data_IF_109458574861
#
_entry.id   IF_109458574861
#
_cell.length_a   1.000
_cell.length_b   1.000
_cell.length_c   1.000
_cell.angle_alpha   90.00
_cell.angle_beta   90.00
_cell.angle_gamma   90.00
#
_symmetry.space_group_name_H-M   'P 1'
#
loop_
_entity.id
_entity.type
_entity.pdbx_description
1 polymer ?
#
# COMPACT_ATOMS: atom_id res chain seq x y z
N UNK A 1 14.51 4.93 2.02
CA UNK A 1 14.72 5.86 0.33
C UNK A 1 15.87 5.17 -0.05
N UNK A 2 17.08 5.45 0.07
CA UNK A 2 18.28 5.12 -0.73
C UNK A 2 17.86 3.32 -0.96
N UNK A 3 17.92 2.35 0.57
CA UNK A 3 17.40 1.13 0.13
C UNK A 3 16.61 0.83 -0.81
N UNK A 4 15.71 1.03 -1.44
CA UNK A 4 14.40 1.10 -2.39
C UNK A 4 15.46 1.37 -3.74
N UNK A 5 16.17 2.19 -3.70
CA UNK A 5 17.54 2.59 -4.92
C UNK A 5 18.25 1.45 -5.18
N UNK A 6 18.57 1.14 -4.19
CA UNK A 6 19.51 0.06 -4.63
C UNK A 6 18.45 -1.20 -5.10
N UNK A 7 17.61 -2.00 -4.64
CA UNK A 7 16.25 -2.94 -4.70
C UNK A 7 16.26 -2.63 -6.93
N UNK A 8 15.80 -1.70 -6.93
CA UNK A 8 15.71 -0.74 -8.04
C UNK A 8 16.64 -1.01 -9.36
N UNK A 9 17.95 -0.31 -9.01
CA UNK A 9 19.41 -0.82 -9.24
C UNK A 9 19.51 -2.10 -9.77
N UNK A 10 19.29 -2.97 -8.97
CA UNK A 10 19.56 -4.28 -8.89
C UNK A 10 18.59 -5.21 -9.90
N UNK A 11 17.47 -4.89 -9.70
CA UNK A 11 15.94 -4.97 -10.80
C UNK A 11 16.44 -4.92 -12.18
N UNK A 12 16.89 -3.30 -12.35
CA UNK A 12 16.98 -3.15 -14.00
C UNK A 12 18.43 -3.71 -14.40
N UNK A 13 19.13 -3.67 -13.68
CA UNK A 13 20.90 -3.91 -14.23
C UNK A 13 20.93 -5.21 -14.10
N UNK A 14 20.46 -5.96 -13.26
CA UNK A 14 21.05 -7.61 -13.38
C UNK A 14 19.79 -8.67 -12.90
N UNK A 15 18.41 -7.99 -13.58
CA UNK A 15 17.22 -8.73 -13.79
C UNK A 15 17.45 -9.36 -12.11
N UNK A 16 17.75 -8.91 -11.18
CA UNK A 16 17.69 -10.15 -9.76
C UNK A 16 16.04 -10.11 -9.53
N UNK A 17 15.59 -10.97 -9.32
CA UNK A 17 14.39 -11.65 -9.15
C UNK A 17 13.96 -11.97 -7.46
N UNK A 18 15.08 -12.01 -6.58
CA UNK A 18 15.45 -12.83 -5.42
C UNK A 18 14.37 -11.97 -4.79
N UNK A 19 13.75 -12.68 -3.79
CA UNK A 19 12.58 -12.60 -3.04
C UNK A 19 12.48 -12.05 -1.81
N UNK A 20 13.76 -12.02 -1.41
CA UNK A 20 14.20 -11.22 -0.32
C UNK A 20 14.80 -10.17 -0.91
N UNK A 21 15.29 -10.16 -1.95
CA UNK A 21 16.03 -8.91 -2.41
C UNK A 21 17.41 -8.25 -1.59
N UNK A 22 17.95 -8.74 -0.31
CA UNK A 22 18.97 -8.79 -0.14
C UNK A 22 20.07 -9.65 -0.21
N UNK A 23 20.33 -10.04 -1.53
CA UNK A 23 20.99 -10.77 -1.94
C UNK A 23 22.77 -10.32 -1.66
N UNK A 24 23.64 -10.83 -2.00
CA UNK A 24 25.28 -10.42 -1.80
C UNK A 24 25.69 -9.27 -2.56
N UNK A 25 24.83 -9.09 -3.86
CA UNK A 25 25.10 -7.71 -4.32
C UNK A 25 24.20 -6.42 -4.06
N UNK A 26 23.18 -6.87 -3.03
CA UNK A 26 22.46 -5.59 -2.30
C UNK A 26 23.38 -5.39 -1.08
N UNK A 27 23.98 -6.10 -0.49
CA UNK A 27 24.84 -5.98 0.38
C UNK A 27 26.37 -5.49 0.04
N UNK A 28 26.97 -5.49 -1.52
CA UNK A 28 27.95 -4.82 -1.55
C UNK A 28 27.78 -3.31 -2.15
N UNK A 29 26.64 -3.44 -2.95
CA UNK A 29 26.28 -1.86 -3.22
C UNK A 29 25.32 -1.02 -1.18
N UNK A 30 25.35 -1.52 -0.65
CA UNK A 30 24.93 -1.08 0.70
C UNK A 30 26.06 -0.52 1.49
N UNK A 31 27.08 -1.34 1.35
CA UNK A 31 28.25 -1.05 2.27
C UNK A 31 28.78 -0.23 1.45
N UNK A 32 29.11 0.25 0.27
CA UNK A 32 29.78 0.93 -1.03
C UNK A 32 29.18 2.61 -0.66
N UNK A 33 27.66 2.59 -0.69
CA UNK A 33 26.98 3.77 -0.62
C UNK A 33 26.95 4.35 0.56
N UNK A 34 26.83 3.63 1.88
CA UNK A 34 27.25 3.81 3.29
C UNK A 34 28.83 4.36 3.66
N UNK A 35 29.77 3.53 3.25
CA UNK A 35 31.28 4.33 2.88
C UNK A 35 31.67 5.20 2.35
N UNK A 36 30.84 5.72 1.06
CA UNK A 36 31.15 6.78 0.38
C UNK A 36 30.20 8.18 0.81
N UNK A 37 29.11 8.33 1.46
CA UNK A 37 28.40 9.40 1.81
C UNK A 37 27.80 9.12 3.08
N UNK A 38 28.43 8.33 3.88
CA UNK A 38 28.21 8.34 5.46
C UNK A 38 26.91 7.79 6.05
N UNK A 39 25.91 7.00 5.24
CA UNK A 39 24.49 6.75 5.20
C UNK A 39 24.48 5.70 6.39
N UNK A 40 23.54 5.38 6.71
CA UNK A 40 23.53 4.14 7.53
C UNK A 40 21.93 3.08 7.04
N UNK A 41 22.53 2.84 5.76
CA UNK A 41 21.48 1.93 4.88
C UNK A 41 21.81 0.67 5.83
N UNK A 42 20.48 0.01 6.15
CA UNK A 42 20.07 -1.86 6.55
C UNK A 42 19.17 -2.15 5.70
N UNK A 43 20.40 -3.48 5.99
CA UNK A 43 18.99 -4.92 5.19
C UNK A 43 17.97 -4.89 5.73
N UNK A 44 17.86 -4.61 7.13
CA UNK A 44 16.36 -4.74 7.71
C UNK A 44 15.71 -3.32 7.44
N UNK A 45 14.77 -3.01 6.78
CA UNK A 45 13.82 -1.96 6.99
C UNK A 45 12.54 -2.19 7.37
N UNK A 46 11.70 -1.65 7.96
CA UNK A 46 10.08 -1.65 8.05
C UNK A 46 9.48 -0.36 7.33
N UNK A 47 9.06 -0.76 6.80
CA UNK A 47 7.87 -0.38 5.77
C UNK A 47 6.73 0.45 6.79
N UNK A 48 6.51 -0.08 8.13
CA UNK A 48 5.54 0.57 8.95
C UNK A 48 6.28 1.60 9.41
N UNK A 49 7.66 1.81 9.72
CA UNK A 49 8.59 2.84 10.70
C UNK A 49 8.63 4.26 9.10
N UNK A 50 8.80 3.86 7.57
CA UNK A 50 8.62 4.44 7.13
C UNK A 50 7.92 5.61 6.65
N UNK A 51 6.63 4.68 6.66
CA UNK A 51 4.98 5.43 6.27
C UNK A 51 4.70 5.74 7.61
N UNK A 52 5.23 6.03 8.79
CA UNK A 52 5.11 6.68 10.11
C UNK A 52 5.65 8.01 9.62
N UNK A 53 6.66 7.79 9.48
CA UNK A 53 8.13 9.38 9.25
C UNK A 53 6.84 10.70 8.37
N UNK A 54 6.05 9.51 7.38
CA UNK A 54 4.98 10.66 6.27
C UNK A 54 4.36 10.97 6.99
N UNK A 55 3.53 10.32 7.96
CA UNK A 55 2.32 10.73 8.47
C UNK A 55 2.66 12.09 9.36
N UNK A 56 2.69 13.11 8.90
CA UNK A 56 3.34 14.09 10.20
C UNK A 56 1.91 14.96 10.46
N UNK A 57 0.64 14.83 9.82
CA UNK A 57 -0.87 15.27 10.48
C UNK A 57 -1.19 14.31 11.56
N UNK A 58 -1.38 14.96 13.11
CA UNK A 58 -1.68 14.17 13.74
C UNK A 58 -3.49 14.58 14.31
N UNK A 59 -4.21 13.90 14.60
CA UNK A 59 -5.27 14.02 15.50
C UNK A 59 -6.08 12.93 16.50
N UNK A 60 -6.24 13.17 17.71
CA UNK A 60 -6.47 12.33 18.58
C UNK A 60 -8.20 13.32 18.87
N UNK A 61 -8.89 12.06 18.71
CA UNK A 61 -10.03 12.40 19.93
C UNK A 61 -10.13 12.50 21.09
N UNK A 62 -10.97 13.27 20.91
CA UNK A 62 -11.25 13.97 22.62
C UNK A 62 -12.12 12.86 23.11
N UNK A 63 -12.93 11.77 22.80
CA UNK A 63 -14.01 11.08 23.09
C UNK A 63 -13.40 9.69 24.22
N UNK A 64 -14.28 9.02 24.72
CA UNK A 64 -14.31 7.46 25.01
C UNK A 64 -13.14 6.26 23.92
N UNK A 65 -13.25 6.78 22.64
CA UNK A 65 -12.20 6.05 21.80
C UNK A 65 -10.76 6.02 21.94
N UNK A 66 -10.22 7.21 23.41
CA UNK A 66 -8.94 7.24 23.39
C UNK A 66 -8.38 5.93 24.53
N UNK A 67 -9.53 5.30 24.82
CA UNK A 67 -9.00 4.26 25.70
C UNK A 67 -9.13 2.51 25.18
N UNK A 68 -9.79 2.65 23.81
CA UNK A 68 -10.31 1.76 23.23
C UNK A 68 -9.01 0.89 21.79
N UNK A 69 -9.13 -0.23 22.03
CA UNK A 69 -7.87 -0.77 21.31
C UNK A 69 -8.82 -1.19 20.17
N UNK A 70 -8.18 -0.97 18.54
CA UNK A 70 -6.74 -1.08 18.46
C UNK A 70 -5.98 0.26 18.41
N UNK A 71 -6.95 1.60 18.13
CA UNK A 71 -6.07 2.99 17.59
C UNK A 71 -6.07 3.69 18.48
N UNK A 72 -6.46 4.02 20.20
CA UNK A 72 -6.78 4.68 21.22
C UNK A 72 -7.08 6.00 20.81
N UNK A 73 -8.56 6.70 20.02
CA UNK A 73 -8.57 7.53 19.16
C UNK A 73 -7.27 8.23 18.50
N UNK A 74 -6.26 8.36 18.06
CA UNK A 74 -5.38 8.59 17.39
C UNK A 74 -5.77 8.11 15.47
N UNK A 75 -5.33 9.38 14.97
CA UNK A 75 -5.42 9.15 13.61
C UNK A 75 -4.31 9.86 13.04
N UNK A 76 -3.55 9.22 12.06
CA UNK A 76 -2.03 9.90 11.35
C UNK A 76 -2.17 9.78 9.75
N UNK A 77 -2.50 10.96 9.39
CA UNK A 77 -2.22 11.38 7.63
C UNK A 77 -0.60 11.78 7.18
N UNK A 78 -0.80 11.28 5.71
CA UNK A 78 0.43 12.42 5.68
C UNK A 78 -0.10 13.86 4.82
N UNK A 79 -1.71 13.96 4.80
CA UNK A 79 -2.03 15.16 4.25
C UNK A 79 -2.74 15.40 5.46
N UNK A 80 -2.85 16.88 5.38
CA UNK A 80 -3.85 18.27 6.54
C UNK A 80 -5.08 17.44 6.22
N UNK A 81 -6.10 16.63 6.30
CA UNK A 81 -6.83 16.21 6.14
C UNK A 81 -7.71 15.78 7.70
N UNK A 82 -8.45 16.81 8.09
CA UNK A 82 -9.41 16.10 9.17
C UNK A 82 -10.11 14.60 9.08
N UNK A 83 -10.11 14.31 10.24
CA UNK A 83 -11.30 12.55 9.95
C UNK A 83 -12.91 13.20 9.87
N UNK A 84 -13.39 12.43 8.89
CA UNK A 84 -15.34 13.39 8.96
C UNK A 84 -15.72 12.16 7.99
N UNK A 85 -17.06 12.58 7.57
CA UNK A 85 -17.91 12.09 6.49
C UNK A 85 -17.09 11.15 5.39
N UNK A 86 -16.03 11.85 4.91
CA UNK A 86 -15.97 10.86 3.43
C UNK A 86 -14.84 9.43 3.65
N UNK A 87 -14.36 9.50 5.13
CA UNK A 87 -13.91 8.31 5.99
C UNK A 87 -14.73 7.18 5.77
N UNK A 88 -14.50 5.83 5.19
CA UNK A 88 -15.51 4.89 5.41
C UNK A 88 -15.84 4.08 6.96
N UNK A 89 -14.96 5.13 7.99
CA UNK A 89 -15.28 4.20 9.44
C UNK A 89 -16.11 5.34 10.11
N UNK A 90 -16.34 6.95 9.59
CA UNK A 90 -16.45 7.83 10.13
C UNK A 90 -18.08 8.02 10.78
N UNK A 91 -19.33 7.02 10.05
CA UNK A 91 -19.97 6.72 10.46
C UNK A 91 -20.45 5.52 11.68
N UNK A 92 -19.04 4.69 12.00
CA UNK A 92 -19.46 4.01 13.38
C UNK A 92 -18.76 5.04 14.32
N UNK A 93 -17.90 5.66 13.76
CA UNK A 93 -17.33 6.88 15.24
C UNK A 93 -18.24 7.53 15.66
N UNK A 94 -19.23 8.39 14.40
CA UNK A 94 -20.06 8.91 15.08
C UNK A 94 -21.50 8.12 15.67
N UNK A 95 -21.31 6.99 15.76
CA UNK A 95 -22.72 6.35 16.75
C UNK A 95 -21.77 5.85 17.43
N UNK A 96 -20.84 5.09 17.95
CA UNK A 96 -20.49 4.91 19.21
C UNK A 96 -19.42 5.49 20.23
N UNK A 97 -18.46 6.94 19.50
CA UNK A 97 -17.97 8.17 20.04
C UNK A 97 -18.64 9.06 20.19
N UNK A 98 -19.02 9.32 19.55
CA UNK A 98 -20.05 10.80 18.92
C UNK A 98 -18.89 12.34 19.26
N UNK A 99 -17.97 12.05 19.52
CA UNK A 99 -17.04 12.89 19.90
C UNK A 99 -15.94 13.53 19.25
N UNK A 100 -15.48 14.49 18.76
CA UNK A 100 -14.51 15.55 17.52
C UNK A 100 -12.89 15.00 18.03
N UNK A 101 -12.18 15.04 16.76
CA UNK A 101 -11.26 14.67 16.39
C UNK A 101 -10.23 16.42 16.16
N UNK A 102 -8.96 16.17 17.32
CA UNK A 102 -9.22 17.52 17.83
C UNK A 102 -7.27 17.60 16.97
N UNK A 103 -6.73 18.45 16.49
CA UNK A 103 -5.43 18.06 15.48
C UNK A 103 -4.13 18.65 16.82
N UNK A 104 -3.13 17.38 16.85
CA UNK A 104 -1.92 17.38 18.34
C UNK A 104 -0.96 17.57 17.29
N UNK A 105 -0.74 17.45 15.63
CA UNK A 105 0.84 17.74 15.39
C UNK A 105 0.77 18.31 13.87
N UNK A 106 1.20 19.49 13.91
CA UNK A 106 1.79 20.15 12.46
C UNK A 106 2.67 20.17 12.25
N UNK A 107 3.35 19.67 11.33
CA UNK A 107 4.67 20.30 10.41
C UNK A 107 5.00 21.95 10.63
N UNK A 108 6.05 22.30 10.78
CA UNK A 108 6.28 23.74 10.88
C UNK A 108 6.27 24.09 9.61
N UNK A 109 5.04 24.62 9.14
CA UNK A 109 4.83 25.77 7.83
C UNK A 109 5.85 26.68 7.83
N UNK A 110 7.01 26.05 6.95
CA UNK A 110 8.09 27.02 5.96
C UNK A 110 7.10 28.29 6.20
N UNK A 111 7.93 29.70 7.08
CA UNK A 111 7.23 30.62 7.07
C UNK A 111 7.60 31.32 5.70
N UNK A 112 6.59 32.07 5.61
CA UNK A 112 6.32 32.59 4.11
C UNK A 112 6.71 34.09 4.49
N UNK A 113 7.77 34.39 4.50
CA UNK A 113 7.77 35.88 4.86
C UNK A 113 6.93 36.44 4.72
N UNK A 114 6.57 37.30 5.73
CA UNK A 114 5.39 38.55 5.96
C UNK A 114 6.06 39.56 4.91
N UNK A 115 4.82 39.95 3.84
CA UNK A 115 4.46 41.26 3.57
C UNK A 115 2.80 41.61 4.07
N UNK A 116 2.88 43.13 4.84
CA UNK A 116 1.99 43.42 5.05
C UNK A 116 0.97 43.71 4.23
N UNK A 117 0.03 43.89 4.82
CA UNK A 117 -1.62 44.42 4.47
C UNK A 117 -2.33 44.30 3.06
N UNK A 118 -3.79 44.03 3.22
CA UNK A 118 -4.74 44.77 2.89
C UNK A 118 -5.75 43.96 3.21
N UNK A 119 -6.73 44.17 3.39
CA UNK A 119 -8.22 43.78 3.58
C UNK A 119 -9.27 44.27 2.36
N UNK A 120 -9.98 44.01 1.98
CA UNK A 120 -11.52 43.69 1.99
C UNK A 120 -12.22 42.91 0.56
N UNK A 121 -13.49 42.21 1.14
CA UNK A 121 -14.41 42.11 0.17
C UNK A 121 -14.32 41.22 -1.19
N UNK A 122 -15.54 40.20 -1.39
CA UNK A 122 -16.42 39.24 -1.81
C UNK A 122 -16.86 39.42 -3.62
N UNK A 123 -16.70 38.23 -4.04
CA UNK A 123 -17.15 37.43 -5.12
C UNK A 123 -16.36 37.82 -6.53
N UNK A 124 -17.17 36.34 -7.23
CA UNK A 124 -17.16 35.00 -7.10
C UNK A 124 -16.31 34.16 -8.02
N UNK A 125 -16.73 32.87 -7.76
CA UNK A 125 -15.90 31.50 -7.86
C UNK A 125 -16.28 31.16 -9.73
N UNK A 126 -15.30 31.36 -10.29
CA UNK A 126 -15.29 30.76 -11.65
C UNK A 126 -14.71 29.46 -11.78
N UNK A 127 -15.62 28.68 -11.98
CA UNK A 127 -15.09 27.04 -12.84
C UNK A 127 -13.63 27.27 -13.67
N UNK A 128 -12.39 27.25 -13.85
CA UNK A 128 -11.84 26.83 -14.85
C UNK A 128 -11.44 25.35 -14.68
N UNK A 129 -11.83 24.70 -15.00
CA UNK A 129 -11.01 22.79 -14.96
C UNK A 129 -9.91 22.84 -15.63
N UNK A 130 -8.86 22.67 -14.82
CA UNK A 130 -7.70 22.22 -14.97
C UNK A 130 -7.27 21.07 -14.87
N UNK A 131 -7.72 20.30 -16.30
CA UNK A 131 -7.20 18.92 -16.44
C UNK A 131 -5.95 18.70 -16.73
N UNK A 132 -5.94 17.89 -15.00
CA UNK A 132 -4.23 17.62 -14.78
C UNK A 132 -4.11 16.12 -15.52
N UNK A 133 -3.21 16.17 -16.77
CA UNK A 133 -3.12 15.49 -17.47
C UNK A 133 -1.46 14.54 -16.72
N UNK A 134 -2.13 13.65 -16.08
CA UNK A 134 -1.47 12.84 -15.03
C UNK A 134 -0.13 12.02 -16.13
N UNK A 135 0.72 12.56 -16.70
CA UNK A 135 1.46 11.65 -17.70
C UNK A 135 1.96 10.42 -17.16
N UNK A 136 1.32 9.13 -18.04
CA UNK A 136 1.44 8.27 -17.32
C UNK A 136 3.56 8.03 -17.75
N UNK A 137 3.96 7.22 -16.33
CA UNK A 137 4.93 6.81 -16.07
C UNK A 137 5.76 6.14 -17.44
N UNK A 138 4.88 5.20 -17.81
CA UNK A 138 5.15 4.80 -19.49
C UNK A 138 5.84 5.76 -20.35
N UNK A 139 6.26 6.94 -19.73
CA UNK A 139 6.96 8.39 -20.76
C UNK A 139 8.37 7.73 -20.24
N UNK A 140 9.01 7.55 -19.80
CA UNK A 140 9.88 7.46 -18.54
C UNK A 140 10.75 6.29 -18.95
N UNK A 141 9.71 4.47 -18.59
CA UNK A 141 10.34 3.62 -19.04
C UNK A 141 10.35 3.44 -20.56
N UNK A 142 11.12 2.77 -21.18
CA UNK A 142 11.35 2.98 -22.77
C UNK A 142 10.62 1.95 -22.69
N UNK A 143 10.11 2.17 -24.00
CA UNK A 143 9.14 0.82 -24.95
C UNK A 143 9.66 -0.16 -25.46
N UNK A 144 11.06 -0.99 -24.87
CA UNK A 144 10.80 -2.58 -25.89
C UNK A 144 10.60 -3.16 -25.29
N UNK A 145 9.39 -3.63 -25.90
CA UNK A 145 8.33 -4.49 -25.99
C UNK A 145 9.59 -5.63 -26.00
N UNK A 146 9.55 -6.52 -25.35
CA UNK A 146 10.38 -8.11 -25.89
C UNK A 146 9.05 -8.67 -25.95
N UNK A 147 9.06 -9.15 -27.23
CA UNK A 147 7.64 -9.87 -27.72
C UNK A 147 8.17 -11.75 -27.25
N UNK A 148 7.25 -11.82 -25.79
CA UNK A 148 7.83 -13.40 -25.76
C UNK A 148 6.79 -14.17 -26.95
N UNK A 149 7.20 -14.70 -27.87
CA UNK A 149 6.55 -15.37 -28.38
C UNK A 149 5.59 -16.90 -27.72
N UNK A 150 4.71 -16.86 -27.59
CA UNK A 150 3.55 -17.89 -26.63
C UNK A 150 3.11 -18.78 -28.04
N UNK A 151 4.37 -19.82 -28.39
CA UNK A 151 4.16 -20.98 -29.17
C UNK A 151 2.59 -21.23 -28.93
N UNK A 152 1.35 -21.43 -29.46
CA UNK A 152 0.04 -22.26 -29.19
C UNK A 152 0.02 -23.35 -29.55
N UNK A 153 0.07 -24.18 -28.56
CA UNK A 153 -0.52 -25.53 -28.96
C UNK A 153 -1.76 -26.29 -28.59
N UNK A 154 -2.37 -26.84 -29.64
CA UNK A 154 -3.91 -26.98 -29.61
C UNK A 154 -4.09 -27.47 -29.08
N UNK A 155 -5.42 -27.99 -28.46
CA UNK A 155 -5.95 -29.11 -27.86
C UNK A 155 -6.56 -30.16 -28.72
N UNK A 156 -6.39 -31.31 -28.55
CA UNK A 156 -6.70 -32.78 -28.63
C UNK A 156 -7.94 -32.73 -27.95
N UNK A 157 -9.10 -32.88 -29.03
CA UNK A 157 -10.61 -33.71 -28.38
C UNK A 157 -10.56 -34.96 -28.24
N UNK A 158 -11.48 -35.20 -26.97
CA UNK A 158 -12.22 -36.19 -27.45
C UNK A 158 -11.38 -37.13 -26.03
N UNK A 159 -12.69 -37.43 -25.03
CA UNK A 159 -13.58 -38.45 -24.89
C UNK A 159 -14.46 -38.78 -23.26
N UNK A 160 -15.43 -38.44 -23.44
CA UNK A 160 -16.54 -38.84 -21.97
C UNK A 160 -16.31 -40.12 -21.76
N UNK A 161 -15.63 -40.43 -20.67
CA UNK A 161 -15.68 -41.82 -20.03
C UNK A 161 -17.48 -41.63 -19.05
N UNK A 162 -18.32 -42.21 -19.48
CA UNK A 162 -19.34 -42.88 -18.22
C UNK A 162 -18.74 -43.84 -17.14
N UNK A 163 -19.10 -42.88 -16.09
CA UNK A 163 -18.98 -43.62 -15.01
C UNK A 163 -20.06 -44.35 -14.80
N UNK A 164 -19.79 -45.27 -15.36
CA UNK A 164 -21.03 -46.73 -14.73
C UNK A 164 -21.39 -47.25 -13.60
N UNK A 165 -21.92 -47.13 -12.59
CA UNK A 165 -22.30 -47.81 -11.54
C UNK A 165 -22.15 -49.14 -11.02
N UNK A 166 -22.01 -49.80 -11.45
CA UNK A 166 -22.29 -51.49 -11.17
C UNK A 166 -22.98 -51.86 -9.48
N UNK A 167 -24.40 -51.92 -10.24
CA UNK A 167 -25.08 -52.63 -8.99
C UNK A 167 -25.19 -53.88 -9.38
N UNK A 168 -24.64 -54.91 -8.10
CA UNK A 168 -25.02 -56.72 -8.13
C UNK A 168 -24.40 -57.02 -6.72
N UNK A 169 -25.11 -57.45 -5.92
CA UNK A 169 -25.64 -58.77 -5.34
C UNK A 169 -25.10 -59.82 -5.18
N UNK A 170 -24.72 -60.36 -4.49
CA UNK A 170 -25.37 -61.34 -3.27
C UNK A 170 -24.49 -61.74 -1.90
N UNK A 171 -25.64 -62.16 -0.85
CA UNK A 171 -25.54 -62.86 -0.15
C UNK A 171 -24.45 -63.34 0.79
N UNK A 172 -23.77 -63.05 2.17
CA UNK A 172 -25.41 -63.57 3.24
C UNK A 172 -24.49 -64.65 4.26
N UNK A 173 -25.12 -64.50 5.53
CA UNK A 173 -24.75 -65.60 6.62
C UNK A 173 -24.54 -64.89 7.79
N UNK A 174 -25.66 -64.49 8.74
CA UNK A 174 -25.76 -66.00 9.82
C UNK A 174 -24.38 -65.74 11.15
N UNK A 175 -24.39 -65.89 12.23
CA UNK A 175 -24.90 -65.59 13.34
C UNK A 175 -24.57 -65.57 14.68
N UNK A 176 -24.95 -65.84 15.91
CA UNK A 176 -24.43 -65.76 17.08
C UNK A 176 -23.48 -64.35 17.76
N UNK A 177 -23.86 -64.37 18.70
CA UNK A 177 -24.80 -64.25 20.21
C UNK A 177 -25.21 -63.20 20.58
N UNK A 178 -26.35 -63.68 21.75
CA UNK A 178 -26.64 -63.19 23.28
C UNK A 178 -26.32 -61.94 23.78
#
# INVERSE_FOLDING_TARGET
MLHEMIHAHLFITQRDRDRDGHGPNFQVRMHRINGETGTAISIYHSFHAEVAVYKQHWWRCDGPCRNDRPFHGWVKRAMNRAPGPSDRWWKDHKLKCNWTFIKVKEPEKASKRKSDEAEDEKKPRVKKGVEATQQSITKWVGAETVVINATKEAKPAGKSTKRKTKKGIEAGQQLITK
#
